data_IF_446133009114
#
_entry.id   IF_446133009114
#
_cell.length_a   1.000
_cell.length_b   1.000
_cell.length_c   1.000
_cell.angle_alpha   90.00
_cell.angle_beta   90.00
_cell.angle_gamma   90.00
#
_symmetry.space_group_name_H-M   'P 1'
#
loop_
_entity.id
_entity.type
_entity.pdbx_description
1 polymer ?
#
# COMPACT_ATOMS: atom_id res chain seq x y z
N UNK A 1 10.10 -27.90 -5.01
CA UNK A 1 10.51 -26.22 -6.09
C UNK A 1 8.59 -26.00 -6.05
N UNK A 2 8.64 -24.47 -5.55
CA UNK A 2 7.19 -23.53 -5.90
C UNK A 2 6.54 -24.13 -7.29
N UNK A 3 5.40 -23.80 -7.19
CA UNK A 3 4.75 -24.61 -8.31
C UNK A 3 4.27 -22.51 -8.43
N UNK A 4 3.92 -21.92 -10.14
CA UNK A 4 2.95 -21.15 -10.11
C UNK A 4 2.21 -21.03 -9.57
N UNK A 5 1.39 -21.92 -8.99
CA UNK A 5 0.13 -22.05 -8.26
C UNK A 5 0.09 -21.18 -6.75
N UNK A 6 1.32 -22.02 -6.52
CA UNK A 6 1.58 -21.45 -4.66
C UNK A 6 2.42 -20.14 -4.69
N UNK A 7 3.02 -20.03 -5.56
CA UNK A 7 3.49 -18.51 -5.28
C UNK A 7 2.36 -17.46 -5.57
N UNK A 8 1.66 -17.89 -6.70
CA UNK A 8 -0.08 -16.70 -6.63
C UNK A 8 -0.56 -17.24 -5.27
N UNK A 9 -0.82 -17.70 -5.15
CA UNK A 9 -1.60 -17.39 -3.46
C UNK A 9 -0.60 -17.04 -2.52
N UNK A 10 0.43 -17.59 -2.58
CA UNK A 10 1.52 -16.71 -1.42
C UNK A 10 0.82 -15.38 -1.89
N UNK A 11 2.00 -14.81 -3.06
CA UNK A 11 1.66 -13.18 -3.59
C UNK A 11 0.59 -12.48 -3.25
N UNK A 12 -1.13 -13.42 -3.56
CA UNK A 12 -2.04 -12.62 -2.82
C UNK A 12 -2.80 -12.49 -1.85
N UNK A 13 -1.80 -13.20 -0.71
CA UNK A 13 -2.37 -12.86 0.92
C UNK A 13 -1.10 -12.14 1.07
N UNK A 14 -0.08 -11.98 0.80
CA UNK A 14 0.73 -10.72 1.53
C UNK A 14 0.54 -9.29 0.66
N UNK A 15 0.12 -9.83 -0.47
CA UNK A 15 -0.62 -8.08 -1.49
C UNK A 15 -2.16 -7.46 -1.13
N UNK A 16 -2.90 -8.39 -0.72
CA UNK A 16 -4.16 -8.21 -0.51
C UNK A 16 -4.43 -8.47 0.93
N UNK A 17 -3.55 -8.15 2.05
CA UNK A 17 -4.22 -7.98 3.47
C UNK A 17 -5.54 -7.36 3.83
N UNK A 18 -5.49 -7.42 4.76
CA UNK A 18 -6.91 -7.03 5.37
C UNK A 18 -5.96 -5.27 5.51
N UNK A 19 -7.03 -4.57 5.58
CA UNK A 19 -6.61 -2.77 5.76
C UNK A 19 -6.14 -2.60 6.92
N UNK A 20 -5.35 -2.36 7.43
CA UNK A 20 -4.35 -1.76 8.62
C UNK A 20 -4.40 0.34 8.58
N UNK A 21 -3.78 0.53 10.00
CA UNK A 21 -3.15 1.97 9.79
C UNK A 21 -1.95 2.30 8.22
N UNK A 22 -1.84 3.41 7.82
CA UNK A 22 -1.03 4.02 7.27
C UNK A 22 0.20 3.30 7.35
N UNK A 23 1.00 3.54 8.09
CA UNK A 23 2.39 3.02 9.12
C UNK A 23 2.15 1.47 8.97
N UNK A 24 1.51 0.87 9.42
CA UNK A 24 1.32 -0.84 9.21
C UNK A 24 1.13 -0.69 7.65
N UNK A 25 0.54 -0.49 7.04
CA UNK A 25 0.62 -0.92 5.82
C UNK A 25 2.00 -0.51 4.89
N UNK A 26 2.54 1.13 4.97
CA UNK A 26 3.76 1.21 4.42
C UNK A 26 5.00 0.08 4.64
N UNK A 27 4.79 -0.30 6.30
CA UNK A 27 5.99 -0.96 6.77
C UNK A 27 5.69 -2.49 6.01
N UNK A 28 4.73 -2.90 5.94
CA UNK A 28 3.97 -4.25 5.37
C UNK A 28 4.51 -4.37 3.61
N UNK A 29 3.84 -3.06 2.92
CA UNK A 29 4.41 -3.01 1.66
C UNK A 29 5.73 -2.74 1.38
N UNK A 30 6.45 -2.63 2.39
CA UNK A 30 8.05 -2.27 2.26
C UNK A 30 8.34 -0.97 1.14
N UNK A 31 7.49 -0.79 0.41
CA UNK A 31 7.89 0.02 -0.77
C UNK A 31 6.34 0.61 -1.51
N UNK A 32 6.13 1.78 -1.73
CA UNK A 32 4.99 2.76 -2.21
C UNK A 32 5.60 3.83 -3.10
N UNK A 33 5.29 3.59 -4.43
CA UNK A 33 5.93 4.59 -5.41
C UNK A 33 4.63 5.91 -5.13
N UNK A 34 5.85 6.85 -4.99
CA UNK A 34 5.15 8.14 -4.96
C UNK A 34 4.80 9.42 -6.24
N UNK A 35 3.72 8.03 -6.94
CA UNK A 35 3.41 9.00 -8.37
C UNK A 35 3.27 10.73 -8.83
N UNK A 36 3.77 11.65 -9.47
CA UNK A 36 3.45 12.74 -9.28
C UNK A 36 1.86 12.67 -10.62
N UNK A 37 1.82 12.16 -11.35
CA UNK A 37 0.82 11.94 -12.12
C UNK A 37 -0.65 11.31 -11.56
N UNK A 38 -1.77 12.31 -11.53
CA UNK A 38 -2.79 12.68 -10.72
C UNK A 38 -4.32 12.75 -11.71
N UNK A 39 -4.33 12.11 -12.68
CA UNK A 39 -5.10 11.51 -13.70
C UNK A 39 -4.94 10.11 -13.72
N UNK A 40 -6.10 9.24 -13.78
CA UNK A 40 -7.29 9.81 -13.28
C UNK A 40 -7.09 9.87 -11.41
N UNK A 41 -6.31 9.26 -11.01
CA UNK A 41 -5.57 9.54 -9.28
C UNK A 41 -4.57 8.90 -9.23
N UNK A 42 -3.54 9.40 -8.57
CA UNK A 42 -1.65 8.82 -8.04
C UNK A 42 -2.20 7.49 -7.93
N UNK A 43 -1.59 6.95 -8.25
CA UNK A 43 -1.13 5.30 -8.07
C UNK A 43 -0.83 4.41 -5.96
N UNK A 44 0.11 5.51 -5.89
CA UNK A 44 -0.15 5.56 -4.44
C UNK A 44 -1.44 5.67 -3.65
N UNK A 45 -2.23 6.25 -4.12
CA UNK A 45 -3.70 6.52 -3.56
C UNK A 45 -4.23 5.59 -4.34
N UNK A 46 -4.60 4.91 -4.93
CA UNK A 46 -5.07 3.30 -5.13
C UNK A 46 -4.50 2.75 -4.83
N UNK A 47 -3.32 2.12 -4.61
CA UNK A 47 -2.68 0.88 -3.88
C UNK A 47 -3.08 1.45 -2.55
N UNK A 48 -3.07 2.44 -1.75
CA UNK A 48 -3.02 2.59 -0.08
C UNK A 48 -4.65 2.73 0.11
N UNK A 49 -5.75 3.27 -0.91
CA UNK A 49 -7.35 2.79 -0.48
C UNK A 49 -7.86 1.63 -0.66
N UNK A 50 -7.19 0.46 -0.81
CA UNK A 50 -7.53 -0.89 -0.08
C UNK A 50 -7.05 -1.39 0.85
N UNK A 51 -5.58 -0.70 1.60
CA UNK A 51 -5.12 -1.11 2.53
C UNK A 51 -4.83 -0.27 3.18
N UNK A 52 -5.60 0.84 4.12
CA UNK A 52 -5.54 1.87 4.69
C UNK A 52 -7.06 2.04 4.99
N UNK A 53 -7.52 1.90 6.16
CA UNK A 53 -8.66 1.98 7.27
C UNK A 53 -9.31 3.51 6.89
N UNK A 54 -9.88 3.87 6.52
CA UNK A 54 -10.95 5.39 6.02
C UNK A 54 -9.68 6.02 5.21
N UNK A 55 -8.73 5.51 4.58
CA UNK A 55 -7.93 6.64 3.42
C UNK A 55 -8.52 7.60 2.70
N UNK A 56 -7.89 8.86 2.67
CA UNK A 56 -8.27 9.65 1.24
C UNK A 56 -7.01 10.07 0.35
N UNK A 57 -7.80 9.95 -0.09
CA UNK A 57 -6.34 11.07 -1.38
C UNK A 57 -5.39 12.03 -0.72
N UNK A 58 -3.94 11.41 -0.25
CA UNK A 58 -3.51 12.84 -0.08
C UNK A 58 -2.99 12.32 0.98
N UNK A 59 -3.68 11.13 2.12
CA UNK A 59 -3.08 10.98 3.31
C UNK A 59 -1.44 10.48 3.73
N UNK A 60 -1.24 10.15 2.34
CA UNK A 60 0.13 9.41 2.30
C UNK A 60 1.03 10.61 2.01
N UNK A 61 0.98 12.00 1.69
CA UNK A 61 2.06 12.99 1.60
C UNK A 61 1.57 13.84 2.88
N UNK A 62 0.21 13.62 3.66
CA UNK A 62 -0.01 14.61 4.40
C UNK A 62 0.67 14.23 6.32
N UNK A 63 0.64 12.51 6.05
CA UNK A 63 1.19 12.04 7.24
C UNK A 63 2.52 11.27 6.99
N UNK A 64 3.05 11.41 6.09
CA UNK A 64 4.27 10.74 5.62
C UNK A 64 5.80 11.76 6.69
N UNK A 65 5.57 13.41 7.11
CA UNK A 65 6.73 13.40 7.89
C UNK A 65 6.30 13.21 9.39
N UNK A 66 5.45 12.34 9.73
CA UNK A 66 4.98 12.17 11.63
C UNK A 66 4.81 10.57 11.02
N UNK A 67 5.27 9.88 10.10
CA UNK A 67 4.73 8.50 9.95
C UNK A 67 6.18 8.01 10.81
N UNK A 68 7.37 8.02 10.70
CA UNK A 68 8.10 7.84 11.56
C UNK A 68 8.48 5.98 11.29
N UNK A 69 8.59 5.97 9.94
CA UNK A 69 8.90 4.81 9.37
C UNK A 69 10.32 4.58 9.17
N UNK A 70 11.10 3.68 9.71
CA UNK A 70 12.38 2.80 9.72
C UNK A 70 12.70 1.12 10.03
#
# INVERSE_FOLDING_TARGET
MPTVKSLRSHAISHSLFSPTTLKSAVERLKFVQADPIRSPARAQDLILRQRVENYRAGDLERHYPNLNIG
#
